data_IF_520298824627
#
_entry.id   IF_520298824627
#
_cell.length_a   1.000
_cell.length_b   1.000
_cell.length_c   1.000
_cell.angle_alpha   90.00
_cell.angle_beta   90.00
_cell.angle_gamma   90.00
#
_symmetry.space_group_name_H-M   'P 1'
#
loop_
_entity.id
_entity.type
_entity.pdbx_description
1 polymer ?
#
# COMPACT_ATOMS: atom_id res chain seq x y z
N UNK A 1 -13.97 -26.84 -58.22
CA UNK A 1 -13.09 -26.57 -57.15
C UNK A 1 -14.18 -25.51 -56.65
N UNK A 2 -14.33 -26.15 -55.17
CA UNK A 2 -15.66 -25.63 -54.10
C UNK A 2 -14.68 -24.98 -53.48
N UNK A 3 -14.56 -23.56 -53.57
CA UNK A 3 -14.27 -23.06 -51.97
C UNK A 3 -15.06 -23.12 -51.00
N UNK A 4 -14.32 -23.80 -50.10
CA UNK A 4 -14.71 -23.89 -48.66
C UNK A 4 -14.67 -22.37 -48.02
N UNK A 5 -15.91 -21.68 -47.90
CA UNK A 5 -16.28 -20.55 -46.92
C UNK A 5 -15.99 -20.98 -45.24
N UNK A 6 -14.83 -20.92 -44.90
CA UNK A 6 -14.60 -20.51 -43.11
C UNK A 6 -15.53 -19.53 -42.40
N UNK A 7 -16.58 -19.69 -42.44
CA UNK A 7 -17.04 -18.27 -41.85
C UNK A 7 -18.26 -18.80 -41.09
N UNK A 8 -17.90 -19.70 -40.30
CA UNK A 8 -19.56 -19.71 -39.23
C UNK A 8 -18.92 -20.35 -37.88
N UNK A 9 -17.65 -19.52 -37.62
CA UNK A 9 -17.46 -19.65 -36.06
C UNK A 9 -18.62 -19.07 -35.29
N UNK A 10 -19.16 -19.99 -33.87
CA UNK A 10 -20.71 -19.46 -33.56
C UNK A 10 -20.18 -18.29 -32.21
N UNK A 11 -20.58 -17.10 -32.31
CA UNK A 11 -20.40 -16.03 -31.66
C UNK A 11 -21.48 -16.62 -30.47
N UNK A 12 -21.44 -17.40 -30.24
CA UNK A 12 -22.39 -18.07 -28.77
C UNK A 12 -21.94 -18.51 -27.60
N UNK A 13 -20.37 -18.71 -27.92
CA UNK A 13 -19.84 -19.10 -26.67
C UNK A 13 -19.44 -18.39 -25.60
N UNK A 14 -19.86 -16.85 -25.55
CA UNK A 14 -19.44 -15.77 -24.76
C UNK A 14 -20.88 -15.50 -24.02
N UNK A 15 -21.88 -15.80 -24.45
CA UNK A 15 -23.65 -15.39 -23.68
C UNK A 15 -23.71 -16.71 -22.84
N UNK A 16 -22.25 -17.90 -21.79
CA UNK A 16 -22.59 -17.91 -21.01
C UNK A 16 -22.31 -17.00 -20.21
N UNK A 17 -23.45 -16.55 -19.17
CA UNK A 17 -23.61 -15.47 -17.67
C UNK A 17 -22.25 -16.45 -17.20
N UNK A 18 -21.00 -15.86 -16.98
CA UNK A 18 -20.22 -15.91 -16.38
C UNK A 18 -19.99 -16.40 -14.84
N UNK A 19 -20.57 -17.61 -14.45
CA UNK A 19 -20.63 -17.28 -13.17
C UNK A 19 -20.30 -16.68 -11.85
N UNK A 20 -20.65 -15.55 -11.36
CA UNK A 20 -19.73 -14.87 -10.66
C UNK A 20 -18.98 -15.84 -9.27
N UNK A 21 -17.63 -15.57 -9.69
CA UNK A 21 -16.40 -16.15 -8.99
C UNK A 21 -16.35 -15.35 -8.06
N UNK A 22 -16.01 -15.71 -6.87
CA UNK A 22 -15.84 -14.95 -5.39
C UNK A 22 -14.35 -15.57 -5.36
N UNK A 23 -13.74 -14.18 -4.84
CA UNK A 23 -12.16 -14.86 -4.19
C UNK A 23 -11.89 -15.78 -3.68
N UNK A 24 -12.74 -16.11 -2.76
CA UNK A 24 -12.26 -17.31 -1.93
C UNK A 24 -12.92 -18.84 -2.67
N UNK A 25 -13.41 -18.73 -3.78
CA UNK A 25 -13.63 -19.71 -4.73
C UNK A 25 -12.50 -20.02 -5.65
N UNK A 26 -12.10 -19.01 -6.40
CA UNK A 26 -11.03 -18.81 -6.79
C UNK A 26 -9.86 -19.65 -6.22
N UNK A 27 -9.43 -18.67 -4.86
CA UNK A 27 -8.19 -18.98 -4.14
C UNK A 27 -8.51 -20.71 -3.29
N UNK A 28 -9.26 -21.46 -3.61
CA UNK A 28 -9.86 -22.49 -2.92
C UNK A 28 -8.98 -23.03 -1.73
N UNK A 29 -7.67 -23.30 -1.86
CA UNK A 29 -6.56 -23.81 -0.95
C UNK A 29 -5.96 -22.81 -0.20
N UNK A 30 -6.82 -21.78 -0.21
CA UNK A 30 -6.74 -20.79 1.14
C UNK A 30 -7.57 -20.80 2.11
N UNK A 31 -6.56 -21.28 3.42
CA UNK A 31 -7.87 -21.29 4.15
C UNK A 31 -7.74 -20.05 5.24
N UNK A 32 -8.85 -18.99 5.11
CA UNK A 32 -8.40 -17.62 5.83
C UNK A 32 -9.30 -18.06 7.45
N UNK A 33 -8.45 -16.92 8.03
CA UNK A 33 -9.18 -16.71 9.23
C UNK A 33 -10.45 -16.03 9.45
N UNK A 34 -11.47 -16.80 10.55
CA UNK A 34 -12.83 -16.01 10.60
C UNK A 34 -13.05 -14.86 9.92
N UNK A 35 -12.40 -14.08 10.54
CA UNK A 35 -12.43 -12.37 10.20
C UNK A 35 -12.42 -12.06 8.95
N UNK A 36 -11.23 -12.93 8.23
CA UNK A 36 -10.84 -12.51 6.55
C UNK A 36 -11.78 -13.52 5.77
N UNK A 37 -12.45 -14.76 6.36
CA UNK A 37 -13.84 -15.55 5.79
C UNK A 37 -14.64 -14.58 5.47
N UNK A 38 -15.30 -13.58 6.46
CA UNK A 38 -16.33 -12.49 6.37
C UNK A 38 -16.11 -11.77 5.64
N UNK A 39 -14.67 -10.87 5.80
CA UNK A 39 -14.49 -9.98 4.68
C UNK A 39 -14.98 -10.38 3.36
N UNK A 40 -13.98 -11.55 2.66
CA UNK A 40 -13.86 -11.81 1.64
C UNK A 40 -15.26 -12.53 1.06
N UNK A 41 -16.22 -13.32 1.84
CA UNK A 41 -17.34 -13.76 1.07
C UNK A 41 -18.04 -13.28 0.25
N UNK A 42 -18.20 -11.84 0.22
CA UNK A 42 -18.90 -11.04 -0.89
C UNK A 42 -17.92 -10.55 -1.94
N UNK A 43 -16.61 -10.60 -2.07
CA UNK A 43 -15.81 -9.91 -3.13
C UNK A 43 -15.82 -10.46 -4.33
N UNK A 44 -16.61 -10.54 -5.22
CA UNK A 44 -16.79 -11.37 -6.99
C UNK A 44 -15.90 -10.28 -7.58
N UNK A 45 -15.22 -11.63 -8.30
CA UNK A 45 -13.91 -11.25 -9.38
C UNK A 45 -14.68 -10.65 -11.05
N UNK A 46 -14.43 -9.50 -11.02
CA UNK A 46 -14.30 -8.93 -12.20
C UNK A 46 -13.86 -9.15 -13.28
N UNK A 47 -12.21 -9.03 -12.90
CA UNK A 47 -10.98 -9.70 -13.79
C UNK A 47 -9.64 -10.12 -13.00
N UNK A 48 -9.08 -10.44 -13.93
CA UNK A 48 -7.57 -10.92 -13.31
C UNK A 48 -7.04 -10.93 -14.20
N UNK A 49 -5.87 -10.31 -14.33
CA UNK A 49 -4.39 -9.62 -15.13
C UNK A 49 -3.24 -10.89 -14.70
N UNK A 50 -2.77 -11.94 -15.39
CA UNK A 50 -1.61 -12.37 -15.00
C UNK A 50 -0.74 -12.47 -15.87
N UNK A 51 0.98 -12.04 -14.96
CA UNK A 51 1.97 -12.10 -16.05
C UNK A 51 2.88 -13.39 -14.85
N UNK A 52 3.13 -14.30 -15.57
CA UNK A 52 3.58 -15.65 -15.91
C UNK A 52 5.20 -15.26 -15.34
N UNK A 53 5.27 -14.18 -16.50
CA UNK A 53 7.01 -13.88 -15.98
C UNK A 53 7.24 -12.74 -15.28
N UNK A 54 7.10 -12.55 -14.79
CA UNK A 54 7.59 -11.44 -13.50
C UNK A 54 6.84 -12.67 -11.95
N UNK A 55 5.75 -13.57 -12.28
CA UNK A 55 5.03 -14.55 -11.38
C UNK A 55 4.04 -13.04 -10.66
N UNK A 56 3.46 -12.15 -11.21
CA UNK A 56 2.39 -11.12 -10.30
C UNK A 56 1.46 -11.38 -11.12
N UNK A 57 0.07 -11.55 -10.00
CA UNK A 57 -1.34 -10.96 -10.61
C UNK A 57 -1.86 -9.77 -9.76
N UNK A 58 -3.07 -9.30 -10.44
CA UNK A 58 -3.78 -7.97 -10.11
C UNK A 58 -5.34 -8.37 -10.25
N UNK A 59 -5.82 -8.58 -9.34
CA UNK A 59 -6.98 -8.74 -9.08
C UNK A 59 -8.13 -7.75 -9.28
N UNK A 60 -8.96 -7.63 -9.97
CA UNK A 60 -10.45 -6.90 -9.52
C UNK A 60 -11.49 -7.46 -9.33
N UNK A 61 -11.54 -7.15 -8.32
CA UNK A 61 -13.29 -7.44 -7.84
C UNK A 61 -13.93 -6.21 -6.91
N UNK A 62 -15.62 -6.66 -7.35
CA UNK A 62 -16.48 -5.60 -6.45
C UNK A 62 -16.69 -6.37 -5.24
N UNK A 63 -17.34 -5.65 -3.83
CA UNK A 63 -17.86 -6.18 -2.84
C UNK A 63 -19.51 -5.20 -2.57
N UNK A 64 -20.03 -6.01 -1.73
CA UNK A 64 -21.15 -5.37 -1.31
C UNK A 64 -21.02 -4.43 -0.04
N UNK A 65 -19.52 -5.14 0.92
CA UNK A 65 -19.24 -4.12 2.59
C UNK A 65 -17.74 -3.96 1.60
N UNK A 66 -17.50 -2.72 3.09
CA UNK A 66 -16.55 -2.13 3.10
C UNK A 66 -15.57 -3.25 3.84
N UNK A 67 -14.29 -3.50 2.83
CA UNK A 67 -12.98 -4.47 3.13
C UNK A 67 -11.90 -3.20 3.77
N UNK A 68 -11.26 -3.27 4.78
CA UNK A 68 -9.94 -3.04 4.93
C UNK A 68 -9.16 -2.73 4.53
N UNK A 69 -8.22 -1.95 4.04
CA UNK A 69 -6.76 -2.43 3.05
C UNK A 69 -6.05 -3.32 4.01
N UNK A 70 -5.54 -3.33 5.13
CA UNK A 70 -5.05 -4.02 6.08
C UNK A 70 -5.43 -5.49 6.08
N UNK A 71 -6.29 -6.24 5.22
CA UNK A 71 -6.77 -7.25 4.70
C UNK A 71 -7.06 -7.37 3.87
N UNK A 72 -6.55 -6.43 2.96
CA UNK A 72 -6.69 -6.98 1.43
C UNK A 72 -5.05 -7.38 1.56
N UNK A 73 -4.26 -6.43 1.83
CA UNK A 73 -2.80 -6.48 1.82
C UNK A 73 -2.53 -7.96 2.33
N UNK A 74 -2.91 -8.10 3.51
CA UNK A 74 -3.17 -9.70 4.52
C UNK A 74 -3.00 -11.03 3.26
N UNK A 75 -4.67 -10.90 2.94
CA UNK A 75 -4.96 -11.73 1.80
C UNK A 75 -4.03 -12.05 0.91
N UNK A 76 -3.45 -10.55 0.26
CA UNK A 76 -2.46 -10.67 -0.83
C UNK A 76 -1.14 -11.39 -0.36
N UNK A 77 -0.86 -11.20 0.72
CA UNK A 77 0.82 -11.93 0.75
C UNK A 77 0.25 -13.87 1.06
N UNK A 78 -0.32 -13.41 2.04
CA UNK A 78 -0.96 -15.02 2.49
C UNK A 78 -1.00 -16.05 1.09
N UNK A 79 -2.19 -15.40 0.23
CA UNK A 79 -2.27 -16.00 -1.36
C UNK A 79 -1.55 -16.25 -1.58
N UNK A 80 -0.63 -14.93 -2.24
CA UNK A 80 0.43 -14.88 -2.84
C UNK A 80 1.96 -15.81 -2.40
N UNK A 81 2.10 -16.12 -1.03
CA UNK A 81 2.75 -17.15 -0.58
C UNK A 81 2.55 -18.46 -1.09
N UNK A 82 1.32 -18.77 -1.02
CA UNK A 82 0.81 -20.14 -0.97
C UNK A 82 0.67 -20.46 -2.73
N UNK A 83 0.45 -19.35 -3.44
CA UNK A 83 0.25 -19.98 -4.99
C UNK A 83 1.71 -19.59 -5.41
N UNK A 84 2.69 -18.94 -4.62
CA UNK A 84 4.22 -18.86 -5.25
C UNK A 84 4.34 -17.52 -5.81
N UNK A 85 3.58 -16.37 -6.13
CA UNK A 85 3.15 -15.06 -6.97
C UNK A 85 4.41 -14.61 -6.17
N UNK A 86 5.15 -13.77 -6.50
CA UNK A 86 6.27 -12.81 -6.52
C UNK A 86 5.02 -11.55 -5.64
N UNK A 87 4.21 -11.31 -6.64
CA UNK A 87 3.41 -10.09 -6.26
C UNK A 87 1.95 -10.80 -6.19
N UNK A 88 0.99 -10.59 -5.50
CA UNK A 88 -0.41 -10.63 -5.63
C UNK A 88 -1.14 -9.34 -5.34
N UNK A 89 -2.03 -8.92 -6.27
CA UNK A 89 -2.48 -7.09 -5.59
C UNK A 89 -4.37 -7.25 -6.01
N UNK A 90 -4.55 -6.98 -4.86
CA UNK A 90 -6.59 -6.93 -5.05
C UNK A 90 -6.83 -5.30 -5.44
N UNK A 91 -7.20 -4.81 -6.34
CA UNK A 91 -8.16 -3.98 -6.24
C UNK A 91 -9.25 -3.81 -6.38
N UNK A 92 -10.14 -3.18 -5.15
CA UNK A 92 -11.52 -4.03 -4.73
C UNK A 92 -12.40 -2.69 -4.61
N UNK A 93 -13.35 -2.29 -5.63
CA UNK A 93 -14.31 -1.47 -5.84
C UNK A 93 -15.62 -1.84 -4.55
N UNK A 94 -15.69 -0.83 -3.99
CA UNK A 94 -16.82 -0.77 -2.81
C UNK A 94 -18.05 0.03 -3.18
N UNK A 95 -19.13 -0.42 -2.69
CA UNK A 95 -20.51 0.58 -2.80
C UNK A 95 -19.58 2.19 -1.60
N UNK A 96 -20.29 3.58 -2.53
CA UNK A 96 -20.41 4.98 -2.43
C UNK A 96 -20.80 4.90 -0.76
N UNK A 97 -21.51 4.24 -0.48
CA UNK A 97 -22.59 4.08 0.51
C UNK A 97 -21.44 3.57 2.10
N UNK A 98 -20.37 3.12 1.30
CA UNK A 98 -19.61 2.58 2.16
C UNK A 98 -18.03 3.18 2.55
N UNK A 99 -18.35 4.56 2.01
CA UNK A 99 -17.04 5.19 2.27
C UNK A 99 -16.54 5.56 3.49
N UNK A 100 -17.72 6.19 4.07
CA UNK A 100 -17.90 6.92 5.81
C UNK A 100 -17.15 5.61 6.96
N UNK A 101 -16.86 4.12 6.38
CA UNK A 101 -16.17 3.17 7.20
C UNK A 101 -14.42 3.08 6.44
N UNK A 102 -14.01 3.83 5.35
CA UNK A 102 -12.90 3.66 5.74
C UNK A 102 -12.40 4.36 6.58
N UNK A 103 -11.06 3.52 7.14
CA UNK A 103 -10.45 3.11 8.39
C UNK A 103 -9.54 5.02 8.08
N UNK A 104 -8.95 5.88 8.97
CA UNK A 104 -8.72 6.86 9.56
C UNK A 104 -7.12 7.02 9.09
N UNK A 105 -6.75 5.23 9.47
CA UNK A 105 -5.11 5.24 8.69
C UNK A 105 -4.53 4.85 7.24
N UNK A 106 -5.99 4.40 6.77
CA UNK A 106 -5.91 4.05 5.39
C UNK A 106 -6.36 4.89 4.84
N UNK A 107 -6.62 6.25 5.25
CA UNK A 107 -6.48 7.78 4.66
C UNK A 107 -5.51 8.29 4.74
N UNK A 108 -4.75 7.95 5.78
CA UNK A 108 -3.34 8.57 6.56
C UNK A 108 -2.29 7.76 4.73
N UNK A 109 -2.66 6.66 4.89
CA UNK A 109 -1.86 5.74 4.30
C UNK A 109 -1.71 6.46 2.66
N UNK A 110 -3.14 6.72 2.23
CA UNK A 110 -3.09 7.25 0.55
C UNK A 110 -2.42 8.99 0.72
N UNK A 111 -2.60 9.57 1.75
CA UNK A 111 -1.31 10.86 1.76
C UNK A 111 -0.08 10.63 1.33
N UNK A 112 0.01 9.57 2.89
CA UNK A 112 1.72 9.12 2.53
C UNK A 112 2.23 8.51 1.76
N UNK A 113 1.54 7.61 1.02
CA UNK A 113 2.05 7.17 -0.42
C UNK A 113 2.38 8.10 -1.62
N UNK A 114 1.43 9.28 -1.33
CA UNK A 114 2.06 10.50 -2.47
C UNK A 114 2.91 11.57 -1.94
N UNK A 115 3.17 11.25 -0.82
CA UNK A 115 4.30 12.14 -0.10
C UNK A 115 4.49 12.25 1.62
N UNK A 116 5.60 11.03 1.78
CA UNK A 116 6.14 10.63 3.30
C UNK A 116 6.24 11.73 4.30
N UNK A 117 6.54 12.91 4.13
CA UNK A 117 6.24 14.15 4.67
C UNK A 117 5.38 14.74 5.42
N UNK A 118 4.17 14.23 4.80
CA UNK A 118 2.65 14.78 5.19
C UNK A 118 2.33 13.36 6.48
N UNK A 119 3.08 12.53 6.95
CA UNK A 119 3.14 11.48 8.52
C UNK A 119 3.04 13.01 9.58
N UNK A 120 4.18 13.86 9.44
CA UNK A 120 4.02 14.76 10.76
C UNK A 120 3.12 15.30 10.66
N UNK A 121 2.68 16.01 9.86
CA UNK A 121 1.31 16.87 9.46
C UNK A 121 -0.18 16.12 9.99
N UNK A 122 -0.09 14.87 9.61
CA UNK A 122 -1.24 13.72 9.98
C UNK A 122 -1.30 12.93 11.50
N UNK A 123 -0.20 13.02 11.90
CA UNK A 123 0.09 12.10 13.37
C UNK A 123 -0.79 13.00 14.32
N UNK A 124 -1.99 12.22 14.69
CA UNK A 124 -2.81 12.90 15.69
C UNK A 124 -4.08 13.52 15.35
N UNK A 125 -4.01 13.74 13.59
CA UNK A 125 -5.13 13.99 13.45
C UNK A 125 -6.33 13.76 13.69
N UNK A 126 -7.52 14.18 13.71
CA UNK A 126 -9.16 14.02 13.57
C UNK A 126 -9.57 13.34 12.24
N UNK A 127 -10.06 12.76 12.22
CA UNK A 127 -11.13 12.79 10.62
C UNK A 127 -12.29 12.44 11.15
N UNK A 128 -13.48 13.33 10.45
CA UNK A 128 -14.66 13.10 11.06
C UNK A 128 -15.51 13.08 9.09
N UNK A 129 -16.23 12.25 9.14
CA UNK A 129 -16.83 11.97 7.73
C UNK A 129 -18.53 12.52 8.17
N UNK A 130 -18.63 13.40 7.07
CA UNK A 130 -19.92 13.80 6.55
C UNK A 130 -20.73 13.10 5.59
N UNK A 131 -22.10 13.79 5.02
CA UNK A 131 -22.14 13.16 3.83
C UNK A 131 -21.71 12.96 2.86
N UNK A 132 -21.17 13.70 2.27
CA UNK A 132 -20.07 13.74 1.17
C UNK A 132 -19.13 14.58 1.47
N UNK A 133 -18.45 14.80 2.65
CA UNK A 133 -17.20 15.84 3.01
C UNK A 133 -16.46 14.98 4.44
N UNK A 134 -15.18 15.17 4.13
CA UNK A 134 -14.37 14.50 5.00
C UNK A 134 -13.49 15.70 5.83
N UNK A 135 -13.42 16.17 6.78
CA UNK A 135 -12.73 16.87 7.30
C UNK A 135 -11.94 16.26 8.23
N UNK A 136 -10.76 17.33 8.12
CA UNK A 136 -9.79 16.54 9.04
C UNK A 136 -9.20 18.20 9.48
N UNK A 137 -9.21 17.80 10.69
CA UNK A 137 -8.39 18.77 11.84
C UNK A 137 -7.08 17.94 12.27
N UNK A 138 -6.28 18.81 12.12
CA UNK A 138 -4.54 19.12 11.65
C UNK A 138 -4.13 19.44 13.66
N UNK A 139 -3.37 18.63 13.96
CA UNK A 139 -2.60 19.02 15.24
C UNK A 139 -1.03 20.02 15.43
N UNK A 140 -1.34 19.90 13.78
CA UNK A 140 0.24 20.74 13.35
C UNK A 140 -0.18 21.47 12.42
N UNK A 141 0.93 22.44 11.60
CA UNK A 141 1.14 22.68 10.71
C UNK A 141 1.61 21.84 9.47
N UNK A 142 0.61 22.06 8.34
CA UNK A 142 0.74 21.58 7.38
C UNK A 142 -0.11 21.52 5.69
N UNK A 143 -1.34 22.19 6.76
CA UNK A 143 -2.65 22.31 5.74
C UNK A 143 -2.32 22.26 4.01
N UNK A 144 -1.35 23.40 3.80
CA UNK A 144 -0.93 23.25 2.27
C UNK A 144 -0.45 22.83 1.24
N UNK A 145 0.63 21.64 2.14
CA UNK A 145 0.83 20.40 1.30
C UNK A 145 -0.31 19.62 1.54
N UNK A 146 -0.99 19.33 2.11
CA UNK A 146 -2.08 18.43 2.22
C UNK A 146 -3.29 18.88 1.24
N UNK A 147 -3.78 20.23 1.35
CA UNK A 147 -4.43 20.66 0.16
C UNK A 147 -4.34 20.16 -1.38
N UNK A 148 -3.00 20.49 -1.75
CA UNK A 148 -1.85 20.11 -2.30
C UNK A 148 -2.28 18.76 -3.43
N UNK A 149 -2.13 18.11 -2.19
CA UNK A 149 -2.46 16.60 -2.41
C UNK A 149 -3.99 15.80 -1.93
N UNK A 150 -4.68 16.96 -1.75
CA UNK A 150 -5.93 16.45 -1.55
C UNK A 150 -6.88 15.65 -2.73
N UNK A 151 -6.70 16.44 -4.57
CA UNK A 151 -7.69 16.34 -5.02
C UNK A 151 -6.92 14.69 -6.19
N UNK A 152 -5.78 14.32 -5.70
CA UNK A 152 -5.17 12.84 -5.55
C UNK A 152 -5.59 12.32 -4.82
N UNK A 153 -5.85 12.03 -3.68
CA UNK A 153 -6.38 11.40 -2.80
C UNK A 153 -8.48 11.30 -3.08
N UNK A 154 -8.80 12.46 -3.44
CA UNK A 154 -10.18 12.20 -4.24
C UNK A 154 -10.39 11.33 -5.04
N UNK A 155 -9.55 11.13 -5.75
CA UNK A 155 -9.38 10.44 -6.84
C UNK A 155 -9.52 9.63 -6.46
N UNK A 156 -8.40 8.67 -5.44
CA UNK A 156 -8.27 7.47 -5.42
C UNK A 156 -9.31 7.17 -4.84
N UNK A 157 -10.32 7.66 -3.71
CA UNK A 157 -11.17 7.55 -3.36
C UNK A 157 -12.59 6.90 -4.07
N UNK A 158 -12.85 8.06 -5.57
CA UNK A 158 -13.39 8.00 -6.52
C UNK A 158 -13.05 6.38 -7.15
N UNK A 159 -11.97 6.17 -7.80
CA UNK A 159 -11.76 5.17 -8.10
C UNK A 159 -12.10 3.59 -6.95
N UNK A 160 -12.17 3.64 -5.71
CA UNK A 160 -12.24 2.76 -4.52
C UNK A 160 -13.39 2.58 -4.43
N UNK A 161 -14.47 3.84 -4.28
CA UNK A 161 -15.72 3.98 -3.73
C UNK A 161 -17.00 4.45 -4.45
N UNK A 162 -16.28 4.72 -5.67
CA UNK A 162 -17.20 5.30 -6.51
C UNK A 162 -17.76 6.98 -6.76
N UNK A 163 -17.26 7.28 -5.08
CA UNK A 163 -17.58 8.43 -4.25
C UNK A 163 -16.57 9.26 -4.80
N UNK A 164 -16.78 11.06 -4.60
CA UNK A 164 -16.10 11.94 -5.13
C UNK A 164 -16.31 13.03 -3.68
N UNK A 165 -15.47 12.56 -2.49
CA UNK A 165 -16.10 13.40 -1.14
C UNK A 165 -14.79 14.59 -1.22
N UNK A 166 -15.82 15.75 -0.51
CA UNK A 166 -15.10 17.03 -0.69
C UNK A 166 -14.08 16.95 0.88
N UNK A 167 -12.48 16.96 0.47
CA UNK A 167 -11.92 17.36 1.85
C UNK A 167 -11.62 18.34 2.27
N UNK A 168 -11.67 18.64 3.50
CA UNK A 168 -11.33 19.62 4.21
C UNK A 168 -10.23 19.57 5.01
N UNK A 169 -9.20 20.82 5.40
CA UNK A 169 -8.50 20.85 6.43
C UNK A 169 -8.72 21.68 7.30
N UNK A 170 -9.28 21.13 8.57
CA UNK A 170 -9.09 22.72 9.77
C UNK A 170 -7.98 22.41 10.80
N UNK A 171 -7.77 24.14 11.05
CA UNK A 171 -6.50 23.76 12.26
C UNK A 171 -7.14 23.33 13.19
N UNK A 172 -7.18 22.12 14.11
CA UNK A 172 -7.27 22.03 15.07
C UNK A 172 -6.24 22.30 16.42
N UNK A 173 -7.01 23.09 17.63
CA UNK A 173 -6.03 23.30 18.77
C UNK A 173 -4.46 22.42 19.13
N UNK A 174 -3.52 23.28 18.43
CA UNK A 174 -2.12 22.38 18.49
C UNK A 174 -1.39 21.30 19.64
N UNK A 175 -1.33 20.37 18.89
CA UNK A 175 -0.50 19.40 19.72
C UNK A 175 1.15 20.14 20.17
N UNK A 176 1.19 20.63 21.45
CA UNK A 176 2.27 21.45 21.35
C UNK A 176 3.35 19.91 21.98
N UNK A 177 4.65 20.29 21.60
CA UNK A 177 5.51 19.33 21.91
C UNK A 177 5.59 17.96 22.50
N UNK A 178 5.14 17.39 23.91
CA UNK A 178 4.96 16.27 24.22
C UNK A 178 3.86 15.52 23.34
N UNK A 179 2.72 15.80 23.63
CA UNK A 179 1.27 15.71 22.95
C UNK A 179 1.72 14.94 21.54
N UNK A 180 2.94 15.93 20.72
CA UNK A 180 3.07 15.68 19.46
C UNK A 180 3.81 14.48 19.33
N UNK A 181 5.12 14.39 20.24
CA UNK A 181 6.15 13.37 20.24
C UNK A 181 5.52 11.84 20.43
N UNK A 182 4.12 11.82 21.95
CA UNK A 182 3.61 10.65 22.14
C UNK A 182 2.75 10.53 20.33
N UNK A 183 2.51 11.40 20.39
CA UNK A 183 1.68 11.08 19.32
C UNK A 183 2.16 10.19 17.62
N UNK A 184 3.57 10.86 17.10
CA UNK A 184 4.66 10.42 16.56
C UNK A 184 5.35 9.02 16.62
N UNK A 185 5.16 8.79 18.10
CA UNK A 185 5.90 7.61 19.12
C UNK A 185 5.38 6.73 18.88
N UNK A 186 3.86 6.75 18.85
CA UNK A 186 3.09 5.78 18.93
C UNK A 186 2.81 5.21 17.47
N UNK A 187 2.82 6.00 16.21
CA UNK A 187 3.04 5.79 15.10
C UNK A 187 3.89 4.91 14.50
N UNK A 188 5.24 5.31 15.18
CA UNK A 188 6.44 4.54 14.83
C UNK A 188 6.11 3.39 15.52
N UNK A 189 5.69 2.93 16.91
CA UNK A 189 5.95 1.57 17.23
C UNK A 189 4.95 0.85 16.36
N UNK A 190 3.82 1.35 16.11
CA UNK A 190 2.92 0.44 14.85
C UNK A 190 3.49 -0.16 13.64
N UNK A 191 4.37 0.50 13.56
CA UNK A 191 5.34 -0.12 12.11
C UNK A 191 6.16 -0.61 12.30
N UNK A 192 6.94 -0.59 13.63
CA UNK A 192 8.00 -1.40 13.71
C UNK A 192 7.17 -2.76 14.20
N UNK A 193 5.98 -2.65 14.89
CA UNK A 193 5.34 -4.09 14.46
C UNK A 193 5.39 -4.73 13.32
N UNK A 194 5.40 -4.08 12.42
CA UNK A 194 5.30 -4.55 10.85
C UNK A 194 6.17 -4.37 10.40
N UNK A 195 7.11 -4.03 10.75
CA UNK A 195 8.49 -4.46 10.19
C UNK A 195 9.03 -5.19 9.83
N UNK A 196 8.87 -6.59 10.48
CA UNK A 196 9.84 -8.07 10.77
C UNK A 196 8.91 -8.56 9.27
N UNK A 197 8.22 -8.66 8.94
CA UNK A 197 7.55 -8.95 7.70
C UNK A 197 8.33 -8.49 6.47
N UNK A 198 8.70 -6.90 6.58
CA UNK A 198 8.81 -6.62 5.29
C UNK A 198 10.62 -6.64 5.33
N UNK A 199 11.03 -7.25 6.65
CA UNK A 199 12.63 -7.09 6.20
C UNK A 199 13.48 -8.28 6.00
N UNK A 200 12.74 -9.55 6.16
CA UNK A 200 13.06 -10.95 5.86
C UNK A 200 12.54 -10.98 4.56
N UNK A 201 11.39 -10.38 3.81
CA UNK A 201 11.05 -10.29 2.34
C UNK A 201 12.54 -10.10 1.15
N UNK A 202 13.22 -8.83 2.29
CA UNK A 202 14.48 -8.52 1.30
C UNK A 202 15.71 -9.16 1.63
N UNK A 203 15.83 -9.75 2.58
CA UNK A 203 17.17 -10.60 2.57
C UNK A 203 16.67 -11.87 1.84
N UNK A 204 15.88 -13.04 1.72
CA UNK A 204 15.53 -13.38 0.77
C UNK A 204 15.68 -13.46 -0.94
N UNK A 205 15.61 -11.94 -1.32
CA UNK A 205 16.03 -11.91 -2.88
C UNK A 205 17.39 -10.91 -3.08
N UNK A 206 18.35 -11.23 -2.22
CA UNK A 206 19.69 -10.70 -2.82
C UNK A 206 20.30 -11.67 -2.61
N UNK A 207 20.72 -12.00 -4.12
CA UNK A 207 22.05 -13.32 -4.54
C UNK A 207 23.34 -12.60 -2.91
N UNK A 208 23.40 -13.75 -2.61
CA UNK A 208 24.78 -14.16 -1.79
C UNK A 208 26.11 -13.44 -2.80
N UNK A 209 26.45 -12.27 -2.72
CA UNK A 209 27.89 -11.69 -3.23
C UNK A 209 28.35 -12.17 -1.86
N UNK A 210 29.60 -13.10 -2.46
CA UNK A 210 30.40 -13.51 -1.38
C UNK A 210 30.96 -12.06 -0.45
N UNK A 211 30.78 -11.92 0.81
CA UNK A 211 31.01 -10.73 1.64
C UNK A 211 32.29 -10.74 1.84
N UNK A 212 33.28 -9.69 1.60
CA UNK A 212 34.36 -9.53 2.30
C UNK A 212 34.48 -8.76 3.66
N UNK A 213 35.37 -10.17 4.16
CA UNK A 213 35.92 -10.18 5.66
C UNK A 213 35.30 -9.08 6.83
N UNK A 214 35.91 -7.95 5.73
CA UNK A 214 35.87 -7.03 6.95
C UNK A 214 34.11 -5.78 6.54
N UNK A 215 33.23 -6.15 5.84
CA UNK A 215 32.23 -5.76 5.38
C UNK A 215 30.81 -5.89 6.45
N UNK A 216 30.56 -5.51 8.19
CA UNK A 216 29.36 -6.00 8.49
C UNK A 216 28.23 -5.86 7.75
N UNK A 217 28.05 -4.72 7.38
CA UNK A 217 26.70 -4.18 6.97
C UNK A 217 26.94 -3.45 5.39
N UNK A 218 26.01 -3.90 4.13
CA UNK A 218 25.79 -2.98 3.32
C UNK A 218 26.53 -3.50 2.54
N UNK A 219 26.87 -2.38 1.15
CA UNK A 219 28.01 -2.80 0.04
C UNK A 219 29.43 -2.55 0.31
N UNK A 220 30.45 -3.77 -0.22
CA UNK A 220 32.03 -2.93 0.07
C UNK A 220 32.76 -1.94 -0.24
N UNK A 221 33.08 -0.32 0.00
CA UNK A 221 33.61 0.48 -0.47
C UNK A 221 34.72 0.20 -1.01
N UNK A 222 35.12 1.08 -2.21
CA UNK A 222 36.14 0.77 -2.97
C UNK A 222 36.75 2.92 -3.31
N UNK A 223 37.76 2.87 -2.43
CA UNK A 223 37.97 4.24 -2.71
C UNK A 223 38.75 4.81 -1.78
N UNK A 224 39.26 6.01 -1.34
CA UNK A 224 40.16 6.68 -0.46
C UNK A 224 39.53 7.01 0.72
N UNK A 225 39.48 6.29 1.67
CA UNK A 225 39.37 6.92 2.81
C UNK A 225 39.57 8.11 3.54
N UNK A 226 38.84 9.68 3.29
CA UNK A 226 39.33 11.15 3.66
C UNK A 226 38.82 11.16 5.33
N UNK A 227 39.97 11.73 5.95
CA UNK A 227 39.34 12.32 7.54
C UNK A 227 38.36 13.46 7.43
N UNK A 228 37.80 12.93 8.32
CA UNK A 228 36.50 14.17 8.78
C UNK A 228 36.94 15.82 8.89
N UNK A 229 38.09 16.08 9.07
CA UNK A 229 38.78 17.18 9.46
C UNK A 229 39.18 17.79 7.91
N UNK A 230 38.82 17.02 6.67
CA UNK A 230 39.69 17.72 5.55
C UNK A 230 37.88 17.14 4.45
N UNK A 231 36.69 17.06 5.00
CA UNK A 231 35.36 17.65 4.62
C UNK A 231 35.06 19.05 4.38
N UNK A 232 34.95 19.28 3.19
CA UNK A 232 34.64 20.54 2.53
C UNK A 232 33.03 20.51 1.77
N UNK A 233 32.08 20.94 1.60
CA UNK A 233 30.79 21.54 1.39
C UNK A 233 30.64 21.13 -0.45
N UNK A 234 31.77 21.39 -0.94
CA UNK A 234 31.90 20.63 -2.41
C UNK A 234 32.44 19.44 -2.91
N UNK A 235 32.88 18.60 -1.77
CA UNK A 235 33.06 17.39 -2.30
C UNK A 235 32.09 16.50 -2.67
N UNK A 236 31.85 15.82 -3.00
CA UNK A 236 30.31 14.77 -3.89
C UNK A 236 30.25 13.84 -2.61
N UNK A 237 30.37 12.90 -3.26
CA UNK A 237 30.27 11.53 -2.45
C UNK A 237 31.38 11.14 -2.09
N UNK A 238 32.10 11.06 -0.67
CA UNK A 238 33.10 10.82 -0.01
C UNK A 238 33.12 9.70 0.72
N UNK A 239 33.94 9.06 1.36
CA UNK A 239 34.30 7.69 1.98
C UNK A 239 34.49 8.29 3.45
N UNK A 240 34.47 8.24 4.48
CA UNK A 240 34.74 8.29 6.00
C UNK A 240 35.01 7.49 7.17
N UNK A 241 35.73 7.38 7.86
CA UNK A 241 35.96 6.24 8.99
C UNK A 241 36.19 7.25 10.14
N UNK A 242 35.11 6.28 11.14
CA UNK A 242 35.05 7.02 12.51
C UNK A 242 34.78 5.74 13.14
N UNK A 243 34.81 6.23 14.38
CA UNK A 243 34.57 5.32 15.55
C UNK A 243 33.27 5.50 16.46
N UNK A 244 32.34 4.88 16.41
CA UNK A 244 31.34 5.02 17.22
C UNK A 244 32.15 4.70 18.87
N UNK A 245 30.78 5.62 19.68
CA UNK A 245 31.24 5.64 21.23
C UNK A 245 29.78 5.16 21.56
N UNK A 246 30.00 3.78 22.54
CA UNK A 246 28.76 3.94 22.79
C UNK A 246 28.23 4.13 24.31
#
# INVERSE_FOLDING_TARGET
MQAHRLDDAPARLWDRKMEEISILRMFADYLPTEEMRNALAGAIIDNADLDPEKGSAVVYAHVSRYIPMRLLERASREIGTLYGLRRLEFHVTHPAGELNRCEPEELMGYFMELDSMTRASLAGAKWEWGENRLTVRLPANGRDALEKLAPKVRQRLKDRFGADPEITFEAGSELQGKALFDALESIREKEMVSLPAKMARQEQSRPQTVADADTIYGKPFRGTVIPMEKLTLDMGTVIVEGRVFA
#
